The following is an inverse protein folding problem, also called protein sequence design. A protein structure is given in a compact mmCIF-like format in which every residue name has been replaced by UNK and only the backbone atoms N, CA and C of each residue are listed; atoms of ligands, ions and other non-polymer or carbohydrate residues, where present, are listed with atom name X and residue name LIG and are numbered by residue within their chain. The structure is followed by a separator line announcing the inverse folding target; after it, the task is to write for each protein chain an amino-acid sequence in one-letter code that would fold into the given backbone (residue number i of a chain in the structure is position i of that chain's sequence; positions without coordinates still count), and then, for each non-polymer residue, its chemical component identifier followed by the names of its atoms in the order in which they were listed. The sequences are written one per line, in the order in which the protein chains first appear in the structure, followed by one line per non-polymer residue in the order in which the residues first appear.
data_IF_892568298944
#
_entry.id   IF_892568298944
#
_cell.length_a   1.000
_cell.length_b   1.000
_cell.length_c   1.000
_cell.angle_alpha   90.00
_cell.angle_beta   90.00
_cell.angle_gamma   90.00
#
_symmetry.space_group_name_H-M   'P 1'
#
loop_
_entity.id
_entity.type
_entity.pdbx_description
1 polymer ?
#
# COMPACT_ATOMS: atom_id res chain seq x y z
N UNK A 1 -29.34 -0.77 -8.36
CA UNK A 1 -27.93 -1.72 -8.56
C UNK A 1 -28.34 -2.89 -9.19
N UNK A 2 -29.70 -3.57 -9.00
CA UNK A 2 -30.30 -4.65 -9.99
C UNK A 2 -30.57 -4.41 -11.40
N UNK A 3 -30.51 -2.68 -11.88
CA UNK A 3 -30.76 -2.30 -13.02
C UNK A 3 -29.11 -1.92 -13.41
N UNK A 4 -27.85 -1.94 -12.78
CA UNK A 4 -26.74 -1.74 -13.52
C UNK A 4 -26.03 -3.13 -13.14
N UNK A 5 -26.53 -4.48 -12.89
CA UNK A 5 -25.82 -5.91 -12.85
C UNK A 5 -25.13 -6.25 -12.09
N UNK A 6 -25.22 -5.43 -10.58
CA UNK A 6 -23.91 -5.75 -9.71
C UNK A 6 -24.33 -6.79 -9.23
N UNK A 7 -23.27 -7.74 -8.71
CA UNK A 7 -23.14 -9.06 -8.03
C UNK A 7 -22.00 -8.60 -6.51
N UNK A 8 -22.31 -9.93 -5.93
CA UNK A 8 -21.73 -10.04 -4.62
C UNK A 8 -20.03 -10.14 -5.13
N UNK A 9 -18.78 -10.04 -4.52
CA UNK A 9 -17.72 -10.02 -4.65
C UNK A 9 -17.05 -10.34 -3.80
N UNK A 10 -16.28 -11.77 -3.32
CA UNK A 10 -15.30 -12.37 -1.76
C UNK A 10 -13.94 -11.69 -1.95
N UNK A 11 -13.69 -12.00 -0.98
CA UNK A 11 -12.12 -11.44 -0.55
C UNK A 11 -10.92 -11.90 -1.51
N UNK A 12 -11.26 -13.43 -2.56
CA UNK A 12 -10.53 -13.78 -3.11
C UNK A 12 -10.50 -12.98 -4.61
N UNK A 13 -11.72 -12.47 -4.85
CA UNK A 13 -11.85 -11.34 -6.12
C UNK A 13 -11.17 -10.20 -5.84
N UNK A 14 -11.11 -9.63 -4.45
CA UNK A 14 -10.30 -8.66 -4.29
C UNK A 14 -8.93 -8.70 -4.39
N UNK A 15 -8.48 -9.64 -3.41
CA UNK A 15 -7.10 -10.54 -3.37
C UNK A 15 -6.69 -10.34 -4.99
N UNK A 16 -7.19 -10.70 -5.88
CA UNK A 16 -6.95 -10.95 -7.27
C UNK A 16 -7.10 -9.81 -8.18
N UNK A 17 -7.61 -8.63 -7.46
CA UNK A 17 -7.62 -7.04 -8.28
C UNK A 17 -6.48 -6.27 -7.84
N UNK A 18 -6.34 -6.59 -6.76
CA UNK A 18 -4.86 -5.48 -5.76
C UNK A 18 -4.00 -6.14 -6.23
N UNK A 19 -3.44 -7.38 -6.58
CA UNK A 19 -2.41 -7.82 -7.03
C UNK A 19 -2.12 -7.31 -8.63
N UNK A 20 -3.33 -7.25 -9.21
CA UNK A 20 -3.22 -6.84 -10.52
C UNK A 20 -3.04 -5.20 -10.79
N UNK A 21 -3.09 -4.95 -9.54
CA UNK A 21 -2.99 -3.12 -9.50
C UNK A 21 -1.89 -2.95 -8.91
N UNK A 22 -0.98 -4.11 -8.39
CA UNK A 22 0.13 -3.78 -7.60
C UNK A 22 0.06 -3.22 -6.06
N UNK A 23 -0.85 -3.05 -5.61
CA UNK A 23 -0.82 -2.59 -4.28
C UNK A 23 -0.39 -3.95 -2.97
N UNK A 24 0.24 -3.33 -2.44
CA UNK A 24 0.76 -3.97 -1.16
C UNK A 24 -0.32 -3.89 -0.16
N UNK A 25 -0.30 -5.35 0.57
CA UNK A 25 -1.25 -5.58 1.74
C UNK A 25 -0.36 -5.79 3.20
N UNK A 26 -0.35 -4.90 4.13
CA UNK A 26 0.58 -5.33 5.23
C UNK A 26 0.36 -6.77 5.86
N UNK A 27 1.56 -7.26 6.32
CA UNK A 27 1.61 -8.61 6.45
C UNK A 27 1.75 -9.76 5.49
N UNK A 28 1.50 -9.34 4.09
CA UNK A 28 1.92 -10.12 3.13
C UNK A 28 3.44 -9.77 1.98
N UNK A 29 3.12 -8.25 1.74
CA UNK A 29 4.20 -7.54 0.80
C UNK A 29 4.75 -6.83 1.60
N UNK A 30 4.60 -6.39 2.62
CA UNK A 30 5.10 -5.45 3.28
C UNK A 30 4.84 -5.54 4.94
N UNK A 31 5.98 -5.66 5.29
CA UNK A 31 6.30 -5.91 7.61
C UNK A 31 6.75 -5.07 7.88
N UNK A 32 6.80 -4.87 9.45
CA UNK A 32 8.06 -3.96 10.18
C UNK A 32 9.51 -4.34 9.55
N UNK A 33 9.51 -5.28 9.00
CA UNK A 33 11.27 -5.17 8.62
C UNK A 33 11.78 -4.92 7.10
N UNK A 34 10.48 -4.11 6.26
CA UNK A 34 10.75 -3.87 5.20
C UNK A 34 10.54 -2.21 5.21
N UNK A 35 11.33 -1.77 4.49
CA UNK A 35 11.34 0.03 4.53
C UNK A 35 10.37 0.12 3.32
N UNK A 36 9.22 1.39 3.42
CA UNK A 36 8.64 1.81 2.14
C UNK A 36 9.38 2.25 1.04
N UNK A 37 10.19 2.64 0.99
CA UNK A 37 11.40 2.45 -0.25
C UNK A 37 11.43 1.41 -0.98
N UNK A 38 12.21 -0.02 0.16
CA UNK A 38 12.32 -0.91 -0.33
C UNK A 38 10.99 -1.81 -1.07
N UNK A 39 9.54 -1.54 -0.41
CA UNK A 39 8.57 -2.25 -1.19
C UNK A 39 8.08 -1.37 -2.70
N UNK A 40 8.81 -0.58 -2.65
CA UNK A 40 8.35 0.86 -3.83
C UNK A 40 7.38 1.71 -3.48
N UNK A 41 7.34 2.13 -2.36
CA UNK A 41 5.57 3.28 -1.95
C UNK A 41 6.23 4.40 -1.39
N UNK A 42 7.70 4.89 -1.99
CA UNK A 42 8.27 6.72 -1.58
C UNK A 42 7.52 6.98 -2.34
N UNK A 43 5.92 7.09 -2.87
CA UNK A 43 5.18 8.14 -3.28
C UNK A 43 4.04 8.37 -2.63
N UNK A 44 4.35 7.63 -1.06
CA UNK A 44 3.43 8.21 -0.26
C UNK A 44 4.22 8.57 0.97
N UNK A 45 5.59 8.71 0.99
CA UNK A 45 6.58 9.66 1.74
C UNK A 45 6.91 10.66 1.64
N UNK A 46 6.91 11.57 2.28
CA UNK A 46 6.75 13.13 2.05
C UNK A 46 7.93 13.67 3.22
N UNK A 47 8.60 13.52 2.10
CA UNK A 47 10.08 13.94 2.61
C UNK A 47 10.12 15.02 3.19
N UNK A 48 9.78 16.16 2.43
CA UNK A 48 9.70 17.39 2.52
C UNK A 48 8.65 17.88 3.77
N UNK A 49 7.84 17.42 4.08
CA UNK A 49 7.19 17.87 5.08
C UNK A 49 7.80 19.00 6.66
N UNK A 50 7.00 20.11 6.79
CA UNK A 50 8.44 20.95 7.85
C UNK A 50 8.46 20.40 9.08
N UNK A 51 7.45 19.45 9.23
CA UNK A 51 7.53 18.27 10.72
C UNK A 51 8.80 17.45 10.48
N UNK A 52 9.81 17.00 11.72
CA UNK A 52 9.89 15.37 11.33
C UNK A 52 8.82 14.61 11.82
N UNK A 53 9.20 13.12 11.29
CA UNK A 53 8.45 11.94 11.65
C UNK A 53 9.35 10.89 11.73
N UNK A 54 8.91 9.91 12.77
CA UNK A 54 9.40 8.71 13.20
C UNK A 54 9.94 7.94 11.81
N UNK A 55 11.20 7.79 11.71
CA UNK A 55 12.01 7.18 10.82
C UNK A 55 12.63 7.88 9.38
N UNK A 56 11.80 9.51 9.57
CA UNK A 56 12.64 10.22 8.65
C UNK A 56 13.49 10.39 8.12
N UNK A 57 14.58 10.37 9.41
CA UNK A 57 16.04 10.19 9.33
C UNK A 57 16.55 8.98 8.53
N UNK A 58 16.20 7.64 9.38
CA UNK A 58 16.63 6.53 8.95
C UNK A 58 16.28 6.48 7.24
N UNK A 59 15.12 6.85 6.30
CA UNK A 59 15.09 6.67 5.33
C UNK A 59 15.90 7.36 4.20
N UNK A 60 16.62 8.91 4.83
CA UNK A 60 17.16 9.30 4.17
C UNK A 60 18.77 9.46 4.59
N UNK A 61 19.01 8.19 5.07
CA UNK A 61 20.55 7.52 4.97
C UNK A 61 20.87 6.46 3.51
#
# INVERSE_FOLDING_TARGET
GDDLGLKLAGVEALSSLRIEKGYCAWGHEIGPDDTPLQAGLEFAVKFNKPESFIGKEALLK
#
